data_IF_042615820404
#
_entry.id   IF_042615820404
#
_cell.length_a   1.000
_cell.length_b   1.000
_cell.length_c   1.000
_cell.angle_alpha   90.00
_cell.angle_beta   90.00
_cell.angle_gamma   90.00
#
_symmetry.space_group_name_H-M   'P 1'
#
loop_
_entity.id
_entity.type
_entity.pdbx_description
1 polymer ?
#
# COMPACT_ATOMS: atom_id res chain seq x y z
N UNK A 1 -2.92 26.60 5.52
CA UNK A 1 -2.98 26.06 4.12
C UNK A 1 -1.54 25.05 4.06
N UNK A 2 -0.35 26.09 4.03
CA UNK A 2 1.07 25.60 4.22
C UNK A 2 1.25 24.34 4.93
N UNK A 3 0.82 24.18 6.26
CA UNK A 3 1.29 22.70 7.08
C UNK A 3 0.65 21.45 6.57
N UNK A 4 -0.81 21.75 6.27
CA UNK A 4 -1.23 20.10 5.40
C UNK A 4 -0.35 20.00 3.88
N UNK A 5 0.14 20.83 3.29
CA UNK A 5 0.85 20.82 2.09
C UNK A 5 1.61 19.89 2.77
N UNK A 6 2.87 20.07 3.72
CA UNK A 6 3.73 19.41 3.78
C UNK A 6 3.75 18.45 4.43
N UNK A 7 2.81 18.45 5.64
CA UNK A 7 2.60 17.68 6.74
C UNK A 7 2.28 16.41 5.85
N UNK A 8 1.23 16.36 5.42
CA UNK A 8 0.30 14.88 4.85
C UNK A 8 1.22 14.26 3.77
N UNK A 9 2.24 14.03 2.98
CA UNK A 9 3.53 13.69 2.81
C UNK A 9 4.48 12.88 4.06
N UNK A 10 4.38 13.49 5.21
CA UNK A 10 5.22 12.55 5.67
C UNK A 10 4.28 11.68 7.20
N UNK A 11 2.88 12.46 7.27
CA UNK A 11 2.26 11.42 7.53
C UNK A 11 1.75 10.52 7.35
N UNK A 12 1.47 10.32 5.64
CA UNK A 12 1.41 9.22 4.31
C UNK A 12 2.97 8.16 4.67
N UNK A 13 3.87 8.67 4.15
CA UNK A 13 5.23 7.72 4.38
C UNK A 13 5.32 7.48 5.71
N UNK A 14 5.01 8.26 6.73
CA UNK A 14 5.18 7.55 8.00
C UNK A 14 4.57 6.12 8.51
N UNK A 15 3.04 6.15 7.89
CA UNK A 15 2.35 5.45 8.12
C UNK A 15 2.37 3.68 7.08
N UNK A 16 3.06 4.30 6.30
CA UNK A 16 3.22 3.27 5.35
C UNK A 16 4.42 2.20 6.09
N UNK A 17 5.53 3.05 6.27
CA UNK A 17 6.83 2.16 7.16
C UNK A 17 6.49 1.78 8.00
N UNK A 18 5.86 2.31 9.34
CA UNK A 18 4.84 1.58 10.26
C UNK A 18 4.05 0.56 10.22
N UNK A 19 2.96 0.45 9.14
CA UNK A 19 2.42 -1.19 8.85
C UNK A 19 3.45 -1.80 8.27
N UNK A 20 4.54 -1.21 7.38
CA UNK A 20 5.48 -2.23 6.35
C UNK A 20 6.40 -3.11 7.55
N UNK A 21 6.77 -2.00 8.89
CA UNK A 21 7.96 -2.54 9.78
C UNK A 21 6.94 -3.27 10.89
N UNK A 22 5.99 -3.31 11.14
CA UNK A 22 4.96 -4.10 11.64
C UNK A 22 5.22 -5.53 11.38
N UNK A 23 4.34 -5.43 9.50
CA UNK A 23 4.23 -6.75 8.68
C UNK A 23 5.81 -7.57 9.34
N UNK A 24 6.60 -6.73 8.60
CA UNK A 24 8.04 -7.48 8.77
C UNK A 24 8.77 -7.92 10.69
N UNK A 25 8.09 -7.38 11.34
CA UNK A 25 8.15 -7.30 12.67
C UNK A 25 7.64 -8.82 13.07
N UNK A 26 6.25 -8.77 12.97
CA UNK A 26 5.17 -9.53 13.92
C UNK A 26 5.04 -11.04 13.01
N UNK A 27 5.11 -11.28 11.47
CA UNK A 27 5.38 -12.27 10.81
C UNK A 27 5.99 -11.95 9.58
N UNK A 28 7.35 -12.11 9.85
CA UNK A 28 8.59 -12.20 8.63
C UNK A 28 8.32 -13.60 7.86
N UNK A 29 8.04 -14.63 8.38
CA UNK A 29 7.52 -16.22 7.61
C UNK A 29 6.24 -16.01 6.62
N UNK A 30 5.46 -15.34 7.26
CA UNK A 30 4.50 -15.56 6.18
C UNK A 30 4.73 -14.28 4.69
N UNK A 31 5.44 -13.32 4.97
CA UNK A 31 6.02 -12.46 3.97
C UNK A 31 6.91 -13.28 2.92
N UNK A 32 7.57 -14.51 3.36
CA UNK A 32 8.46 -15.18 2.11
C UNK A 32 7.23 -16.09 2.10
N UNK A 33 6.41 -16.64 2.59
CA UNK A 33 5.56 -17.73 1.91
C UNK A 33 4.58 -16.74 0.54
N UNK A 34 4.08 -15.69 0.99
CA UNK A 34 3.86 -14.52 0.00
C UNK A 34 4.63 -14.13 -1.19
N UNK A 35 5.90 -13.84 -0.85
CA UNK A 35 6.53 -13.55 -1.74
C UNK A 35 7.02 -14.84 -3.04
N UNK A 36 6.85 -16.35 -2.11
CA UNK A 36 7.25 -17.33 -2.62
C UNK A 36 5.76 -17.91 -3.81
N UNK A 37 4.46 -17.57 -3.27
CA UNK A 37 3.13 -17.82 -4.05
C UNK A 37 3.16 -16.34 -4.72
N UNK A 38 3.36 -15.61 -4.91
CA UNK A 38 3.42 -14.06 -6.16
C UNK A 38 4.95 -14.90 -7.38
N UNK A 39 5.79 -15.46 -6.91
CA UNK A 39 6.76 -15.62 -7.47
C UNK A 39 6.75 -16.78 -8.65
N UNK A 40 5.67 -17.68 -7.98
CA UNK A 40 4.67 -18.71 -8.95
C UNK A 40 4.16 -18.52 -9.93
N UNK A 41 3.74 -16.99 -9.50
CA UNK A 41 2.41 -16.83 -10.71
C UNK A 41 2.71 -16.03 -12.15
N UNK A 42 2.07 -16.25 -13.03
CA UNK A 42 2.70 -15.90 -14.86
C UNK A 42 2.84 -13.94 -14.45
N UNK A 43 3.63 -13.47 -15.06
CA UNK A 43 3.82 -12.11 -15.35
C UNK A 43 2.64 -11.38 -15.36
N UNK A 44 1.90 -11.74 -16.06
CA UNK A 44 0.55 -11.00 -16.54
C UNK A 44 -0.20 -10.88 -15.55
N UNK A 45 -0.39 -11.74 -14.59
CA UNK A 45 -0.95 -12.47 -13.32
C UNK A 45 -0.24 -11.08 -12.46
N UNK A 46 0.45 -11.23 -12.28
CA UNK A 46 1.58 -10.07 -11.56
C UNK A 46 1.55 -8.92 -11.84
N UNK A 47 1.42 -8.44 -13.36
CA UNK A 47 1.04 -7.39 -13.63
C UNK A 47 -1.12 -6.61 -13.25
N UNK A 48 -1.60 -7.47 -13.57
CA UNK A 48 -2.92 -7.29 -13.10
C UNK A 48 -3.17 -6.90 -11.41
N UNK A 49 -3.00 -7.79 -10.58
CA UNK A 49 -2.42 -7.66 -9.24
C UNK A 49 -1.69 -6.42 -8.93
N UNK A 50 -0.97 -5.59 -9.75
CA UNK A 50 -0.61 -4.49 -9.02
C UNK A 50 -1.36 -3.66 -9.70
N UNK A 51 -1.64 -3.86 -10.49
CA UNK A 51 -2.82 -2.40 -11.35
C UNK A 51 -4.26 -2.16 -10.54
N UNK A 52 -4.28 -3.64 -10.22
CA UNK A 52 -6.07 -3.73 -9.19
C UNK A 52 -5.38 -3.11 -7.87
N UNK A 53 -4.29 -3.56 -7.24
CA UNK A 53 -3.65 -2.64 -6.07
C UNK A 53 -3.88 -0.97 -6.26
N UNK A 54 -3.23 -0.64 -7.50
CA UNK A 54 -3.09 0.61 -7.57
C UNK A 54 -4.52 1.51 -7.78
N UNK A 55 -5.68 0.82 -8.47
CA UNK A 55 -6.82 1.71 -8.51
C UNK A 55 -7.45 1.21 -7.44
N UNK A 56 -7.29 0.38 -7.02
CA UNK A 56 -8.10 0.26 -5.46
C UNK A 56 -7.80 1.48 -4.43
N UNK A 57 -6.30 1.81 -4.83
CA UNK A 57 -5.45 2.99 -3.35
C UNK A 57 -6.35 4.09 -4.44
N UNK A 58 -6.22 4.05 -5.58
CA UNK A 58 -6.60 5.69 -5.92
C UNK A 58 -8.34 5.93 -5.92
N UNK A 59 -8.55 4.77 -5.75
CA UNK A 59 -10.37 4.94 -5.52
C UNK A 59 -10.58 4.80 -4.35
N UNK A 60 -9.60 4.46 -3.34
CA UNK A 60 -9.46 4.80 -1.29
C UNK A 60 -9.37 6.21 -1.16
N UNK A 61 -8.32 6.73 -2.15
CA UNK A 61 -8.08 8.13 -1.84
C UNK A 61 -9.08 9.15 -2.17
N UNK A 62 -9.92 8.83 -3.59
CA UNK A 62 -10.87 9.85 -4.13
C UNK A 62 -12.02 9.61 -3.19
N UNK A 63 -12.33 8.39 -2.83
CA UNK A 63 -13.82 8.46 -1.86
C UNK A 63 -13.01 9.36 -0.15
N UNK A 64 -12.09 9.14 0.46
CA UNK A 64 -11.73 9.81 1.61
C UNK A 64 -11.61 11.15 1.37
N UNK A 65 -11.64 11.94 -0.33
CA UNK A 65 -11.35 13.23 -0.08
C UNK A 65 -13.04 13.39 -0.65
N UNK A 66 -14.19 12.50 -1.00
CA UNK A 66 -15.47 12.83 -1.74
C UNK A 66 -16.12 12.49 0.05
N UNK A 67 -15.69 12.07 0.81
CA UNK A 67 -16.41 11.81 2.42
C UNK A 67 -16.05 13.13 3.25
N UNK A 68 -15.31 13.83 3.19
CA UNK A 68 -13.89 14.26 3.85
C UNK A 68 -14.19 15.50 3.52
N UNK A 69 -15.07 16.15 2.68
CA UNK A 69 -14.81 17.40 2.11
C UNK A 69 -15.36 18.75 3.14
#
# INVERSE_FOLDING_TARGET
MTIGLIGLPFLAIGLVLAVEGLVLALAPSRIAELLEMIRNMPVEMRRNLGLAGMALGAALIWLAHGLGG
#
